data_IF_268933067492
#
_entry.id   IF_268933067492
#
_cell.length_a   1.000
_cell.length_b   1.000
_cell.length_c   1.000
_cell.angle_alpha   90.00
_cell.angle_beta   90.00
_cell.angle_gamma   90.00
#
_symmetry.space_group_name_H-M   'P 1'
#
loop_
_entity.id
_entity.type
_entity.pdbx_description
1 polymer ?
#
# COMPACT_ATOMS: atom_id res chain seq x y z
N UNK A 1 -5.23 7.61 -2.77
CA UNK A 1 -3.82 7.52 -1.86
C UNK A 1 -3.07 8.57 -2.43
N UNK A 2 -3.15 9.26 -1.19
CA UNK A 2 -2.53 10.40 -2.01
C UNK A 2 -1.23 10.39 -1.28
N UNK A 3 0.05 10.79 -1.83
CA UNK A 3 1.34 11.08 -1.07
C UNK A 3 2.02 9.40 -0.91
N UNK A 4 1.98 8.71 -1.87
CA UNK A 4 2.50 7.55 -1.66
C UNK A 4 3.67 7.53 -1.77
N UNK A 5 4.52 8.04 -1.70
CA UNK A 5 6.17 7.98 -1.73
C UNK A 5 6.63 8.75 -0.48
N UNK A 6 5.57 9.55 0.20
CA UNK A 6 5.64 9.37 1.81
C UNK A 6 5.64 8.57 2.82
N UNK A 7 5.00 7.44 2.48
CA UNK A 7 4.15 6.41 3.17
C UNK A 7 5.77 5.78 3.71
N UNK A 8 5.29 5.23 5.24
CA UNK A 8 6.55 4.46 5.76
C UNK A 8 6.63 2.91 5.43
N UNK A 9 7.77 2.45 5.15
CA UNK A 9 8.26 1.28 4.42
C UNK A 9 7.26 0.04 5.09
N UNK A 10 7.21 0.21 5.93
CA UNK A 10 6.02 -0.80 7.33
C UNK A 10 4.67 -0.83 6.24
N UNK A 11 4.12 0.26 6.01
CA UNK A 11 2.50 0.83 5.77
C UNK A 11 2.73 0.43 3.95
N UNK A 12 3.88 0.40 3.32
CA UNK A 12 3.80 0.00 1.79
C UNK A 12 3.66 -1.42 1.94
N UNK A 13 4.61 -2.20 3.22
CA UNK A 13 4.50 -3.58 2.73
C UNK A 13 2.99 -4.27 2.77
N UNK A 14 2.34 -3.82 4.04
CA UNK A 14 0.87 -3.93 4.23
C UNK A 14 0.15 -3.66 2.78
N UNK A 15 0.44 -2.57 2.01
CA UNK A 15 -0.45 -2.07 0.89
C UNK A 15 -0.18 -2.99 -0.13
N UNK A 16 1.33 -3.47 -0.22
CA UNK A 16 1.85 -4.62 -1.17
C UNK A 16 0.84 -5.80 -1.24
N UNK A 17 0.54 -6.11 0.35
CA UNK A 17 -0.54 -7.73 0.50
C UNK A 17 -1.68 -7.54 0.25
N UNK A 18 -2.00 -5.83 0.30
CA UNK A 18 -3.81 -5.67 -0.43
C UNK A 18 -3.16 -5.96 -2.00
N UNK A 19 -2.35 -5.45 -2.27
CA UNK A 19 -2.53 -5.62 -3.92
C UNK A 19 -2.35 -6.68 -4.38
N UNK A 20 -1.65 -7.97 -3.80
CA UNK A 20 -1.23 -9.23 -4.59
C UNK A 20 -2.82 -9.93 -3.78
N UNK A 21 -2.85 -10.27 -2.51
CA UNK A 21 -3.85 -11.31 -2.00
C UNK A 21 -5.25 -10.47 -2.15
N UNK A 22 -5.43 -9.37 -2.38
CA UNK A 22 -6.57 -8.54 -2.22
C UNK A 22 -7.56 -8.64 -0.81
N UNK A 23 -6.40 -8.78 -0.04
CA UNK A 23 -7.18 -9.01 1.86
C UNK A 23 -6.40 -8.06 2.47
N UNK A 24 -6.47 -7.78 3.67
CA UNK A 24 -6.06 -6.72 4.50
C UNK A 24 -7.00 -6.77 6.03
N UNK A 25 -5.72 -7.00 6.94
CA UNK A 25 -6.48 -6.58 8.35
C UNK A 25 -6.31 -5.51 8.66
N UNK A 26 -7.41 -5.46 10.02
CA UNK A 26 -8.03 -4.06 10.34
C UNK A 26 -6.44 -4.22 11.40
N UNK A 27 -6.31 -2.67 11.95
CA UNK A 27 -5.33 -2.10 13.15
C UNK A 27 -6.02 -2.76 14.73
N UNK A 28 -5.21 -3.85 15.19
CA UNK A 28 -5.21 -4.11 16.33
C UNK A 28 -6.04 -5.27 16.18
N UNK A 29 -6.59 -5.99 14.84
CA UNK A 29 -7.20 -6.97 14.34
C UNK A 29 -6.16 -8.28 13.67
N UNK A 30 -6.59 -9.28 14.10
CA UNK A 30 -5.56 -10.25 13.28
C UNK A 30 -6.40 -11.68 12.75
N UNK A 31 -7.43 -10.84 12.03
CA UNK A 31 -8.95 -11.59 10.98
C UNK A 31 -8.43 -11.44 9.48
N UNK A 32 -8.01 -11.92 8.44
CA UNK A 32 -7.94 -11.23 6.76
C UNK A 32 -9.35 -11.07 6.52
N UNK A 33 -9.52 -9.72 5.53
CA UNK A 33 -10.66 -9.36 4.81
C UNK A 33 -10.49 -9.22 3.70
N UNK A 34 -11.24 -9.81 3.06
CA UNK A 34 -11.08 -9.80 1.40
C UNK A 34 -11.90 -8.36 0.92
N UNK A 35 -12.01 -7.65 0.00
CA UNK A 35 -11.56 -6.46 -0.77
C UNK A 35 -11.65 -6.33 -2.06
N UNK A 36 -12.61 -6.02 -3.03
CA UNK A 36 -12.49 -6.27 -4.35
C UNK A 36 -12.39 -4.58 -4.57
N UNK A 37 -11.32 -3.17 -4.54
CA UNK A 37 -11.10 -2.29 -4.76
C UNK A 37 -10.26 -1.82 -5.81
N UNK A 38 -10.48 -0.85 -6.34
CA UNK A 38 -9.53 -0.25 -6.93
C UNK A 38 -8.70 0.62 -6.63
N UNK A 39 -7.31 0.85 -6.25
CA UNK A 39 -6.64 2.05 -5.80
C UNK A 39 -5.97 2.94 -7.08
N UNK A 40 -6.09 4.02 -6.60
CA UNK A 40 -6.27 5.36 -7.59
C UNK A 40 -4.60 5.83 -6.49
N UNK A 41 -3.42 6.07 -6.85
CA UNK A 41 -2.65 6.85 -6.41
C UNK A 41 -1.70 8.17 -7.02
N UNK A 42 -1.46 8.81 -5.95
CA UNK A 42 -0.75 10.23 -6.76
C UNK A 42 0.46 10.62 -5.15
N UNK A 43 1.45 11.09 -5.94
CA UNK A 43 2.60 11.60 -5.50
C UNK A 43 3.71 12.36 -5.73
N UNK A 44 3.48 13.58 -5.38
CA UNK A 44 4.95 14.40 -5.86
C UNK A 44 6.44 14.23 -6.12
N UNK A 45 6.63 12.71 -5.62
CA UNK A 45 7.61 12.35 -5.74
C UNK A 45 8.29 11.08 -6.84
N UNK A 46 9.47 11.05 -7.57
CA UNK A 46 9.71 10.06 -8.60
C UNK A 46 10.08 9.28 -8.13
N UNK A 47 8.93 8.16 -8.48
CA UNK A 47 9.34 6.71 -8.25
C UNK A 47 9.98 5.76 -8.55
N UNK A 48 10.49 6.17 -9.93
CA UNK A 48 11.36 5.33 -10.65
C UNK A 48 12.39 5.52 -10.26
N UNK A 49 13.51 6.80 -9.68
CA UNK A 49 14.24 6.67 -8.76
C UNK A 49 14.06 5.90 -7.79
N UNK A 50 13.05 6.25 -6.82
CA UNK A 50 12.75 5.33 -5.81
C UNK A 50 12.98 4.01 -5.63
N UNK A 51 12.89 3.59 -6.78
CA UNK A 51 13.08 2.03 -7.01
C UNK A 51 14.51 1.31 -7.32
N UNK A 52 15.16 2.39 -7.98
CA UNK A 52 16.02 2.40 -8.14
C UNK A 52 17.30 2.00 -7.60
N UNK A 53 17.19 3.07 -6.38
CA UNK A 53 18.39 3.08 -5.33
C UNK A 53 17.85 1.97 -4.23
#
# INVERSE_FOLDING_TARGET
LDEIGDMPLQMQVKLLRVLQERMFERVGGNRPIQCDVRIIAATHRNLEKMIAD
#
